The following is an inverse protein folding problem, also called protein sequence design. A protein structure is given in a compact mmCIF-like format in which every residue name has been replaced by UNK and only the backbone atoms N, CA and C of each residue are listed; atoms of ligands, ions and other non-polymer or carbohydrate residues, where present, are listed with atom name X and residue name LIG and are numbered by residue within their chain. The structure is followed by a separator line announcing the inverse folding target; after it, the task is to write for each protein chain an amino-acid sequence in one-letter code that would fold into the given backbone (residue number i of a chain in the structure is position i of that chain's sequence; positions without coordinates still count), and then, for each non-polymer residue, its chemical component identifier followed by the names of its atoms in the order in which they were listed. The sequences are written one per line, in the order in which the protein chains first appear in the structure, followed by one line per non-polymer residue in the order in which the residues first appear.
data_IF_786647230033
#
_entry.id   IF_786647230033
#
_cell.length_a   1.000
_cell.length_b   1.000
_cell.length_c   1.000
_cell.angle_alpha   90.00
_cell.angle_beta   90.00
_cell.angle_gamma   90.00
#
_symmetry.space_group_name_H-M   'P 1'
#
loop_
_entity.id
_entity.type
_entity.pdbx_description
1 polymer ?
#
# COMPACT_ATOMS: atom_id res chain seq x y z
N UNK A 1 -40.56 69.60 19.60
CA UNK A 1 -39.53 69.60 19.86
C UNK A 1 -38.96 68.22 19.27
N UNK A 2 -38.64 69.05 17.92
CA UNK A 2 -37.87 68.14 16.80
C UNK A 2 -36.70 68.27 16.41
N UNK A 3 -36.29 66.87 15.70
CA UNK A 3 -34.74 66.93 14.81
C UNK A 3 -34.41 67.84 14.30
N UNK A 4 -32.62 67.96 14.49
CA UNK A 4 -32.01 66.94 13.27
C UNK A 4 -30.49 68.14 12.94
N UNK A 5 -29.80 66.86 13.53
CA UNK A 5 -27.88 66.71 12.85
C UNK A 5 -26.70 68.25 12.79
N UNK A 6 -25.84 67.45 13.43
CA UNK A 6 -24.50 66.96 12.65
C UNK A 6 -23.47 66.24 13.19
N UNK A 7 -23.47 65.48 12.52
CA UNK A 7 -21.74 64.34 12.24
C UNK A 7 -20.72 64.72 13.35
N UNK A 8 -19.97 63.19 13.88
CA UNK A 8 -18.73 63.58 13.39
C UNK A 8 -17.76 62.15 13.45
N UNK A 9 -16.83 62.11 12.69
CA UNK A 9 -16.19 60.78 12.28
C UNK A 9 -15.20 60.97 13.31
N UNK A 10 -14.98 59.51 14.15
CA UNK A 10 -14.00 59.33 14.79
C UNK A 10 -13.71 57.73 14.24
N UNK A 11 -12.32 58.13 13.52
CA UNK A 11 -10.99 56.69 13.50
C UNK A 11 -11.18 56.14 15.06
N UNK A 12 -10.87 55.06 15.16
CA UNK A 12 -9.17 54.28 15.23
C UNK A 12 -9.30 52.73 15.81
N UNK A 13 -8.44 52.14 15.15
CA UNK A 13 -7.14 51.21 15.71
C UNK A 13 -7.65 50.04 14.85
N UNK A 14 -6.82 49.30 13.94
CA UNK A 14 -6.34 48.09 13.59
C UNK A 14 -6.43 47.54 14.63
N UNK A 15 -6.98 46.34 14.81
CA UNK A 15 -6.95 45.31 15.18
C UNK A 15 -6.33 44.16 14.15
N UNK A 16 -5.51 43.81 13.92
CA UNK A 16 -4.46 42.75 13.30
C UNK A 16 -4.41 41.93 14.67
N UNK A 17 -5.80 40.78 14.51
CA UNK A 17 -5.83 39.86 15.45
C UNK A 17 -4.73 38.83 14.68
N UNK A 18 -3.62 38.86 15.13
CA UNK A 18 -2.23 37.77 14.72
C UNK A 18 -3.05 36.48 15.34
N UNK A 19 -4.17 35.76 14.89
CA UNK A 19 -4.36 34.63 14.84
C UNK A 19 -3.42 33.69 13.80
N UNK A 20 -2.03 33.95 14.14
CA UNK A 20 -1.40 33.03 13.45
C UNK A 20 -1.84 31.62 14.71
N UNK A 21 -3.07 30.81 14.26
CA UNK A 21 -3.23 29.61 13.90
C UNK A 21 -2.29 28.79 13.27
N UNK A 22 -0.97 28.75 13.66
CA UNK A 22 -0.25 27.93 13.55
C UNK A 22 -0.69 26.54 13.64
N UNK A 23 -1.61 26.29 12.95
CA UNK A 23 -2.02 25.23 13.01
C UNK A 23 -0.96 24.12 12.45
N UNK A 24 -0.04 23.79 13.62
CA UNK A 24 1.36 22.68 13.23
C UNK A 24 0.33 21.63 12.40
N UNK A 25 0.14 21.90 11.37
CA UNK A 25 -0.04 20.84 9.91
C UNK A 25 1.31 19.68 10.41
N UNK A 26 1.58 19.26 11.29
CA UNK A 26 2.43 17.97 11.76
C UNK A 26 2.38 17.30 10.00
N UNK A 27 2.74 18.30 8.69
CA UNK A 27 2.84 16.98 7.77
C UNK A 27 3.59 15.35 8.11
N UNK A 28 2.89 14.84 7.89
CA UNK A 28 3.55 13.43 9.06
C UNK A 28 4.42 12.39 7.61
N UNK A 29 5.57 13.15 7.89
CA UNK A 29 5.88 12.09 6.51
C UNK A 29 5.72 10.72 6.83
N UNK A 30 5.27 10.36 5.48
CA UNK A 30 4.67 9.17 5.64
C UNK A 30 5.89 7.96 4.48
N UNK A 31 7.06 7.56 5.34
CA UNK A 31 7.86 6.46 4.64
C UNK A 31 6.95 5.26 3.87
N UNK A 32 7.24 5.10 2.55
CA UNK A 32 6.83 4.16 1.75
C UNK A 32 7.72 3.14 1.18
N UNK A 33 7.77 2.03 0.96
CA UNK A 33 8.38 1.59 -0.35
C UNK A 33 7.31 0.73 -0.97
N UNK A 34 7.15 0.73 -2.47
CA UNK A 34 6.22 0.67 -3.25
C UNK A 34 7.08 -0.55 -4.50
N UNK A 35 6.42 -1.36 -4.68
CA UNK A 35 6.90 -2.55 -5.47
C UNK A 35 5.93 -3.07 -6.22
N UNK A 36 6.24 -3.41 -7.52
CA UNK A 36 5.32 -4.41 -8.28
C UNK A 36 6.45 -5.48 -8.98
N UNK A 37 5.48 -6.78 -9.09
CA UNK A 37 6.20 -7.90 -9.84
C UNK A 37 6.35 -7.66 -11.55
N UNK A 38 7.37 -8.27 -11.89
CA UNK A 38 7.22 -10.18 -11.69
C UNK A 38 8.03 -9.69 -10.12
N UNK A 39 7.99 -10.82 -8.93
CA UNK A 39 9.22 -10.67 -7.76
C UNK A 39 10.44 -12.33 -7.95
N UNK A 40 10.13 -12.65 -9.36
CA UNK A 40 10.81 -13.95 -10.30
C UNK A 40 11.82 -13.47 -10.78
N UNK A 41 12.71 -14.05 -10.99
CA UNK A 41 13.26 -14.07 -12.73
C UNK A 41 12.67 -15.50 -13.32
N UNK A 42 12.88 -15.12 -15.18
CA UNK A 42 12.24 -15.80 -15.87
C UNK A 42 13.06 -17.19 -16.23
N UNK A 43 14.26 -17.89 -15.34
CA UNK A 43 14.62 -18.85 -14.83
C UNK A 43 14.51 -20.10 -14.22
N UNK A 44 13.24 -19.43 -13.15
CA UNK A 44 13.20 -20.30 -11.99
C UNK A 44 12.66 -19.63 -11.21
N UNK A 45 11.51 -20.40 -9.99
CA UNK A 45 10.88 -19.89 -9.15
C UNK A 45 11.11 -19.81 -7.45
N UNK A 46 12.22 -19.50 -7.80
CA UNK A 46 13.08 -19.05 -6.21
C UNK A 46 12.97 -18.15 -5.20
N UNK A 47 11.54 -17.10 -6.58
CA UNK A 47 11.70 -15.90 -5.45
C UNK A 47 12.94 -14.99 -5.19
N UNK A 48 13.67 -15.11 -5.54
CA UNK A 48 15.21 -13.95 -4.82
C UNK A 48 14.96 -12.81 -4.94
N UNK A 49 14.18 -11.73 -6.49
CA UNK A 49 13.58 -10.37 -5.75
C UNK A 49 12.72 -10.15 -5.11
N UNK A 50 12.16 -10.72 -4.68
CA UNK A 50 11.00 -10.89 -3.49
C UNK A 50 12.01 -10.64 -2.28
N UNK A 51 12.74 -11.53 -1.64
CA UNK A 51 13.88 -11.84 -0.56
C UNK A 51 14.68 -10.39 -0.65
N UNK A 52 15.40 -10.09 -2.18
CA UNK A 52 15.96 -8.88 -1.45
C UNK A 52 15.29 -7.57 -1.51
N UNK A 53 14.07 -7.41 -1.65
CA UNK A 53 13.06 -6.69 -1.54
C UNK A 53 12.60 -6.58 -0.18
N UNK A 54 12.09 -7.32 0.41
CA UNK A 54 12.18 -7.47 1.52
C UNK A 54 13.52 -7.09 2.39
N UNK A 55 13.99 -7.54 2.59
CA UNK A 55 16.01 -7.41 3.05
C UNK A 55 16.07 -5.48 2.75
N UNK A 56 15.68 -5.35 1.50
CA UNK A 56 15.88 -4.02 1.25
C UNK A 56 14.76 -3.01 2.48
N UNK A 57 13.70 -3.63 2.05
CA UNK A 57 12.41 -3.18 3.23
C UNK A 57 12.59 -2.90 5.33
N UNK A 58 13.75 -4.01 5.16
CA UNK A 58 13.97 -4.26 6.29
C UNK A 58 14.71 -3.51 6.93
N UNK A 59 15.76 -3.05 5.79
CA UNK A 59 16.99 -2.14 6.48
C UNK A 59 16.55 -0.72 6.13
N UNK A 60 15.72 -0.40 5.49
CA UNK A 60 14.23 1.01 5.65
C UNK A 60 13.36 1.28 6.45
N UNK A 61 13.00 0.04 7.39
CA UNK A 61 11.96 0.20 7.90
C UNK A 61 10.64 0.92 7.86
N UNK A 62 10.03 0.86 6.07
CA UNK A 62 9.13 1.58 5.88
C UNK A 62 7.86 1.50 6.96
N UNK A 63 6.99 2.71 6.83
CA UNK A 63 5.61 2.55 7.90
C UNK A 63 4.54 1.84 6.74
N UNK A 64 4.92 2.12 5.66
CA UNK A 64 3.90 1.14 4.50
C UNK A 64 4.64 0.22 3.95
N UNK A 65 4.32 -0.40 3.17
CA UNK A 65 5.12 -1.43 2.07
C UNK A 65 3.77 -1.44 1.13
N UNK A 66 3.84 -1.74 0.16
CA UNK A 66 2.77 -1.73 -1.00
C UNK A 66 3.03 -2.74 -2.21
N UNK A 67 2.80 -4.09 -1.56
CA UNK A 67 3.26 -4.99 -2.94
C UNK A 67 2.03 -5.42 -4.11
N UNK A 68 2.22 -4.86 -5.26
CA UNK A 68 1.36 -5.09 -6.38
C UNK A 68 1.92 -6.61 -6.92
N UNK A 69 0.72 -7.22 -7.28
CA UNK A 69 0.49 -8.72 -8.49
C UNK A 69 2.16 -7.96 -9.64
N UNK A 70 2.04 -8.75 -10.83
CA UNK A 70 1.70 -10.59 -10.65
C UNK A 70 2.93 -10.93 -9.36
N UNK A 71 2.59 -11.06 -8.16
CA UNK A 71 2.98 -12.27 -7.28
C UNK A 71 3.38 -13.08 -7.95
N UNK A 72 2.69 -14.37 -8.68
CA UNK A 72 3.09 -15.11 -9.42
C UNK A 72 2.37 -14.71 -10.65
N UNK A 73 3.69 -14.68 -11.67
CA UNK A 73 3.07 -14.32 -13.26
C UNK A 73 3.03 -15.61 -14.22
N UNK A 74 1.88 -15.22 -14.72
CA UNK A 74 0.94 -16.55 -15.35
C UNK A 74 1.81 -16.23 -17.00
N UNK A 75 2.55 -15.77 -17.04
CA UNK A 75 3.07 -15.77 -18.40
C UNK A 75 4.77 -16.49 -18.12
N UNK A 76 5.47 -16.46 -16.19
CA UNK A 76 6.77 -16.97 -16.25
C UNK A 76 6.66 -18.52 -17.28
N UNK A 77 8.02 -18.86 -17.70
CA UNK A 77 8.19 -19.63 -18.48
C UNK A 77 7.61 -21.33 -17.81
N UNK A 78 7.75 -21.30 -16.81
CA UNK A 78 7.15 -22.51 -16.00
C UNK A 78 6.16 -22.85 -15.39
N UNK A 79 5.69 -21.45 -15.58
CA UNK A 79 3.94 -21.38 -15.31
C UNK A 79 3.14 -21.40 -16.25
N UNK A 80 4.04 -21.22 -17.34
CA UNK A 80 2.71 -21.40 -18.50
C UNK A 80 2.71 -22.75 -19.40
N UNK A 81 3.96 -23.19 -19.24
CA UNK A 81 4.49 -24.36 -19.68
C UNK A 81 3.53 -25.55 -19.30
N UNK A 82 3.43 -25.03 -17.46
CA UNK A 82 2.43 -26.18 -16.48
C UNK A 82 4.12 -27.38 -16.08
N UNK A 83 5.31 -26.68 -16.35
CA UNK A 83 6.34 -27.68 -15.50
C UNK A 83 6.09 -27.77 -14.08
N UNK A 84 5.68 -27.12 -13.40
CA UNK A 84 5.60 -26.79 -12.21
C UNK A 84 4.77 -28.19 -11.40
N UNK A 85 4.99 -28.82 -9.97
CA UNK A 85 4.66 -30.13 -9.77
C UNK A 85 3.56 -29.44 -8.18
N UNK A 86 3.41 -27.88 -8.47
CA UNK A 86 2.55 -28.03 -6.96
C UNK A 86 1.65 -26.73 -7.64
N UNK A 87 0.62 -26.79 -6.99
CA UNK A 87 -0.70 -25.40 -7.28
C UNK A 87 -0.29 -23.73 -6.97
N UNK A 88 -0.71 -23.31 -7.75
CA UNK A 88 -0.46 -21.47 -7.95
C UNK A 88 -0.71 -21.48 -6.57
N UNK A 89 -1.88 -21.58 -6.12
CA UNK A 89 -2.31 -21.06 -4.47
C UNK A 89 -1.26 -21.91 -3.46
N UNK A 90 -0.55 -22.81 -3.55
CA UNK A 90 0.73 -23.70 -2.20
C UNK A 90 1.52 -22.38 -2.58
N UNK A 91 2.21 -21.99 -4.32
CA UNK A 91 3.14 -21.52 -4.32
C UNK A 91 3.16 -20.26 -4.24
N UNK A 92 1.96 -18.99 -4.20
CA UNK A 92 1.79 -18.41 -3.06
C UNK A 92 1.90 -18.29 -1.48
N UNK A 93 1.32 -19.12 -1.07
CA UNK A 93 1.13 -19.42 0.23
C UNK A 93 2.81 -19.56 0.92
N UNK A 94 3.62 -20.61 0.23
CA UNK A 94 4.94 -20.72 0.50
C UNK A 94 6.15 -19.85 -0.14
N UNK A 95 5.95 -19.22 -1.10
CA UNK A 95 7.34 -18.59 -1.93
C UNK A 95 6.57 -16.86 -1.33
N UNK A 96 5.38 -16.58 -1.10
CA UNK A 96 5.22 -14.84 -1.44
C UNK A 96 4.69 -14.88 -0.04
N UNK A 97 3.74 -15.49 0.85
CA UNK A 97 2.76 -15.12 2.10
C UNK A 97 3.78 -15.62 3.11
N UNK A 98 4.56 -16.83 3.06
CA UNK A 98 4.74 -17.07 4.15
C UNK A 98 5.97 -15.79 4.59
N UNK A 99 6.98 -15.25 3.35
CA UNK A 99 8.26 -14.52 3.34
C UNK A 99 7.59 -12.90 4.03
N UNK A 100 6.50 -12.77 3.44
CA UNK A 100 5.56 -11.94 4.30
C UNK A 100 5.56 -11.70 5.22
N UNK A 101 4.88 -12.59 6.24
CA UNK A 101 4.76 -13.17 7.35
C UNK A 101 5.96 -13.10 8.40
N UNK A 102 6.98 -13.36 7.99
CA UNK A 102 8.02 -13.88 8.16
C UNK A 102 8.64 -11.91 8.73
N UNK A 103 8.58 -11.25 7.33
CA UNK A 103 9.12 -9.99 7.53
C UNK A 103 8.55 -9.07 8.32
N UNK A 104 7.22 -9.26 8.41
CA UNK A 104 6.27 -8.44 9.31
C UNK A 104 6.28 -9.07 11.05
N UNK A 105 6.74 -9.90 11.01
CA UNK A 105 7.38 -10.92 12.08
C UNK A 105 8.32 -10.28 12.87
N UNK A 106 9.21 -10.17 12.36
CA UNK A 106 10.61 -9.67 12.38
C UNK A 106 10.21 -7.44 12.44
N UNK A 107 9.34 -7.10 11.90
CA UNK A 107 9.51 -5.54 12.36
C UNK A 107 8.50 -5.64 12.98
N UNK A 108 7.74 -6.44 13.54
CA UNK A 108 6.35 -6.06 14.15
C UNK A 108 5.54 -4.95 13.98
N UNK A 109 4.65 -4.36 14.96
CA UNK A 109 3.76 -3.05 14.35
C UNK A 109 4.52 -1.82 14.14
N UNK A 110 5.98 -1.96 12.87
CA UNK A 110 6.56 -0.94 12.85
C UNK A 110 6.01 -0.61 11.53
N UNK A 111 5.82 -1.42 10.69
CA UNK A 111 5.25 -1.82 9.59
C UNK A 111 3.48 -2.16 9.23
N UNK A 112 3.32 -1.42 7.92
CA UNK A 112 1.89 -2.39 7.24
C UNK A 112 2.19 -2.74 5.62
N UNK A 113 1.61 -3.66 5.62
CA UNK A 113 2.06 -4.32 4.30
C UNK A 113 0.63 -4.39 3.85
N UNK A 114 0.41 -3.98 2.47
CA UNK A 114 -0.82 -3.60 1.28
C UNK A 114 0.03 -4.62 0.23
N UNK A 115 -1.25 -5.42 0.15
CA UNK A 115 -1.26 -6.40 -1.36
C UNK A 115 -2.11 -6.33 -1.89
N UNK A 116 -1.77 -5.79 -3.48
CA UNK A 116 -2.90 -5.60 -4.93
C UNK A 116 -2.76 -6.80 -5.34
N UNK A 117 -4.05 -7.55 -6.20
CA UNK A 117 -3.99 -8.09 -7.42
C UNK A 117 -3.14 -7.87 -8.43
N UNK A 118 -2.79 -8.71 -9.68
CA UNK A 118 -2.91 -8.67 -10.74
C UNK A 118 -3.47 -9.26 -11.57
N UNK A 119 -4.20 -9.11 -12.77
CA UNK A 119 -4.60 -9.75 -13.93
C UNK A 119 -3.62 -10.89 -14.46
N UNK A 120 -2.69 -10.97 -13.94
CA UNK A 120 -1.99 -12.33 -14.46
C UNK A 120 -1.56 -12.76 -13.23
N UNK A 121 -1.95 -13.16 -11.89
CA UNK A 121 -1.60 -13.55 -11.01
C UNK A 121 -2.07 -15.02 -11.21
N UNK A 122 -1.41 -15.90 -11.48
CA UNK A 122 -1.77 -17.12 -11.46
C UNK A 122 -2.79 -17.88 -10.93
N UNK A 123 -2.48 -17.60 -9.44
CA UNK A 123 -3.45 -18.29 -8.43
C UNK A 123 -4.66 -17.49 -8.42
N UNK A 124 -4.82 -16.56 -8.69
CA UNK A 124 -6.21 -15.56 -8.81
C UNK A 124 -7.11 -15.25 -9.51
N UNK A 125 -8.37 -14.59 -9.86
CA UNK A 125 -8.87 -14.26 -10.65
C UNK A 125 -8.67 -13.18 -11.39
N UNK A 126 -8.52 -13.80 -12.82
CA UNK A 126 -7.55 -12.93 -14.23
C UNK A 126 -8.72 -12.05 -14.70
N UNK A 127 -10.29 -11.84 -14.33
CA UNK A 127 -10.95 -10.83 -14.72
C UNK A 127 -10.82 -9.28 -13.87
N UNK A 128 -10.72 -8.02 -14.62
CA UNK A 128 -10.75 -7.25 -14.29
C UNK A 128 -12.31 -6.69 -14.25
N UNK A 129 -12.81 -5.92 -12.71
CA UNK A 129 -11.76 -5.53 -11.65
C UNK A 129 -11.86 -7.04 -10.88
N UNK A 130 -10.87 -6.99 -10.27
CA UNK A 130 -10.49 -8.35 -9.11
C UNK A 130 -10.74 -8.34 -7.73
N UNK A 131 -10.95 -8.69 -6.73
CA UNK A 131 -11.15 -8.54 -5.57
C UNK A 131 -9.98 -8.92 -4.62
N UNK A 132 -10.00 -8.67 -3.46
CA UNK A 132 -9.02 -8.93 -2.36
C UNK A 132 -8.10 -10.89 -2.51
N UNK A 133 -7.08 -10.43 -2.27
CA UNK A 133 -7.24 -12.11 -1.94
C UNK A 133 -7.48 -12.78 -0.47
N UNK A 134 -7.73 -14.07 -0.48
CA UNK A 134 -8.24 -14.87 0.90
C UNK A 134 -6.95 -15.39 1.56
N UNK A 135 -5.93 -14.72 2.60
CA UNK A 135 -5.47 -14.73 2.78
C UNK A 135 -5.14 -15.82 4.11
N UNK A 136 -6.11 -15.97 4.89
CA UNK A 136 -6.00 -16.54 5.90
C UNK A 136 -5.32 -16.70 6.89
N UNK A 137 -5.28 -15.45 7.32
CA UNK A 137 -4.30 -14.81 8.39
C UNK A 137 -4.72 -15.48 9.27
N UNK A 138 -3.77 -15.79 10.33
CA UNK A 138 -3.89 -15.69 12.19
C UNK A 138 -4.52 -14.62 12.71
N UNK A 139 -5.35 -14.24 13.39
CA UNK A 139 -5.54 -13.06 14.21
C UNK A 139 -4.67 -12.45 14.62
N UNK A 140 -3.27 -12.59 14.99
CA UNK A 140 -2.38 -12.24 15.64
C UNK A 140 -1.79 -11.11 14.62
N UNK A 141 -1.71 -11.32 13.52
CA UNK A 141 -1.00 -10.59 11.80
C UNK A 141 -1.71 -9.95 11.33
N UNK A 142 -3.66 -9.67 11.48
CA UNK A 142 -4.37 -9.42 10.33
C UNK A 142 -4.35 -8.23 10.33
N UNK A 143 -3.96 -7.06 11.47
CA UNK A 143 -3.52 -5.73 11.55
C UNK A 143 -2.28 -5.25 10.50
N UNK A 144 -1.47 -6.28 9.95
CA UNK A 144 -0.42 -5.96 9.97
C UNK A 144 -0.42 -5.88 8.07
N UNK A 145 -1.14 -6.79 8.09
CA UNK A 145 -1.17 -7.74 6.68
C UNK A 145 -2.45 -7.38 5.81
N UNK A 146 -3.12 -6.67 4.97
CA UNK A 146 -3.58 -6.64 3.95
C UNK A 146 -3.83 -6.41 2.76
N UNK A 147 -4.57 -7.09 2.13
CA UNK A 147 -5.10 -7.16 0.44
C UNK A 147 -5.95 -6.44 0.32
N UNK A 148 -6.31 -5.24 -0.63
CA UNK A 148 -7.24 -4.81 -1.15
C UNK A 148 -7.29 -5.58 -2.54
N UNK A 149 -8.69 -4.79 -3.56
CA UNK A 149 -9.17 -5.04 -4.96
C UNK A 149 -7.83 -4.46 -5.87
N UNK A 150 -8.10 -4.67 -6.67
CA UNK A 150 -7.46 -4.19 -7.94
C UNK A 150 -8.74 -3.86 -8.77
N UNK A 151 -9.04 -2.39 -8.84
CA UNK A 151 -8.59 -1.41 -8.39
C UNK A 151 -8.78 -1.09 -7.16
N UNK A 152 -8.07 -0.23 -6.30
CA UNK A 152 -8.05 0.19 -5.08
C UNK A 152 -7.50 1.70 -4.36
N UNK A 153 -8.45 2.15 -4.12
CA UNK A 153 -8.08 3.33 -2.93
C UNK A 153 -8.05 3.16 -1.88
N UNK A 154 -6.98 3.97 -0.91
CA UNK A 154 -6.88 3.97 0.29
C UNK A 154 -6.27 5.20 1.23
N UNK A 155 -5.80 5.56 2.17
CA UNK A 155 -5.52 6.53 2.39
C UNK A 155 -4.77 6.37 3.64
N UNK A 156 -3.41 6.62 3.86
CA UNK A 156 -2.90 6.42 5.22
C UNK A 156 -1.87 7.83 5.07
N UNK A 157 -2.22 8.25 6.76
CA UNK A 157 -1.49 9.37 7.23
C UNK A 157 -2.12 10.89 6.06
N UNK A 158 -3.17 10.44 6.10
CA UNK A 158 -3.72 11.87 5.12
C UNK A 158 -3.39 12.12 3.74
N UNK A 159 -2.27 11.02 3.25
CA UNK A 159 -2.17 10.56 1.90
C UNK A 159 -3.37 9.68 1.42
N UNK A 160 -3.74 9.74 0.14
CA UNK A 160 -3.97 9.31 -0.29
C UNK A 160 -3.44 8.23 -1.87
N UNK A 161 -3.71 7.03 -1.70
CA UNK A 161 -3.28 6.07 -3.25
C UNK A 161 -4.29 5.88 -3.82
N UNK A 162 -4.10 5.58 -4.68
CA UNK A 162 -4.79 5.02 -5.92
C UNK A 162 -3.86 3.89 -6.63
N UNK A 163 -4.39 2.39 -6.42
CA UNK A 163 -3.46 1.84 -7.26
C UNK A 163 -4.30 1.13 -8.30
N UNK A 164 -3.61 0.74 -9.00
CA UNK A 164 -3.95 -0.31 -10.75
C UNK A 164 -3.26 -0.74 -11.11
N UNK A 165 -3.84 -2.57 -11.37
CA UNK A 165 -2.62 -3.32 -11.96
C UNK A 165 -3.69 -3.80 -13.36
N UNK A 166 -2.68 -3.12 -14.64
CA UNK A 166 -3.93 -3.51 -15.69
C UNK A 166 -2.55 -3.39 -17.04
N UNK A 167 -1.79 -4.91 -16.72
CA UNK A 167 -0.70 -4.89 -17.97
C UNK A 167 -1.52 -6.47 -18.12
N UNK A 168 -1.67 -6.55 -20.05
CA UNK A 168 -1.64 -7.60 -20.62
C UNK A 168 -0.17 -7.95 -21.17
#
# INVERSE_FOLDING_TARGET
MDAQLPSAKKQAVDKESNQNSDTNTLSRVLSSVIAAGPYTTTDNLLFEPLQELLSYACRKQPQLLILMGPFIDSDHPDIKRGTVDQSFHDIFHFEILRKIQDFTQYLGNTVCVILIPSVRDAHHDFVFPQPAFDLNLPEDITHQITCLANPSIFSSKEIHFGCVQWTS
#
